data_IF_620321818664
#
_entry.id   IF_620321818664
#
_cell.length_a   1.000
_cell.length_b   1.000
_cell.length_c   1.000
_cell.angle_alpha   90.00
_cell.angle_beta   90.00
_cell.angle_gamma   90.00
#
_symmetry.space_group_name_H-M   'P 1'
#
loop_
_entity.id
_entity.type
_entity.pdbx_description
1 polymer ?
#
# COMPACT_ATOMS: atom_id res chain seq x y z
N UNK A 1 15.14 -2.79 -39.30
CA UNK A 1 13.72 -2.68 -39.69
C UNK A 1 13.24 -1.00 -38.93
N UNK A 2 12.23 -0.69 -39.26
CA UNK A 2 11.72 -0.12 -38.15
C UNK A 2 10.53 -0.86 -37.50
N UNK A 3 10.25 -0.59 -36.22
CA UNK A 3 9.02 -1.23 -35.45
C UNK A 3 8.20 -0.25 -34.73
N UNK A 4 6.30 0.12 -34.72
CA UNK A 4 5.75 0.45 -34.48
C UNK A 4 5.15 0.30 -33.14
N UNK A 5 4.76 1.47 -32.71
CA UNK A 5 3.91 1.26 -31.08
C UNK A 5 2.43 1.38 -31.58
N UNK A 6 1.73 0.56 -31.41
CA UNK A 6 0.46 0.33 -31.48
C UNK A 6 -0.64 1.10 -30.81
N UNK A 7 0.31 1.54 -29.03
CA UNK A 7 -0.72 2.24 -28.49
C UNK A 7 -0.39 4.11 -28.37
N UNK A 8 0.80 4.53 -29.06
CA UNK A 8 1.23 5.61 -28.90
C UNK A 8 1.65 6.44 -30.26
N UNK A 9 1.47 5.89 -31.30
CA UNK A 9 2.09 5.81 -32.65
C UNK A 9 3.56 6.30 -33.31
N UNK A 10 4.16 6.15 -32.68
CA UNK A 10 5.58 6.17 -32.42
C UNK A 10 6.48 4.70 -33.14
N UNK A 11 7.23 5.43 -34.29
CA UNK A 11 8.35 4.72 -34.74
C UNK A 11 9.72 4.35 -34.14
N UNK A 12 10.06 3.30 -33.90
CA UNK A 12 11.07 2.87 -33.46
C UNK A 12 12.42 2.37 -33.86
N UNK A 13 13.54 2.07 -33.58
CA UNK A 13 14.33 1.63 -34.53
C UNK A 13 14.37 -0.21 -34.24
N UNK A 14 14.70 -1.17 -35.25
CA UNK A 14 14.91 -2.51 -34.83
C UNK A 14 15.31 -3.20 -33.69
N UNK A 15 16.31 -2.50 -32.52
CA UNK A 15 17.05 -2.52 -31.69
C UNK A 15 16.30 -2.57 -30.86
N UNK A 16 14.98 -1.93 -30.40
CA UNK A 16 13.97 -1.92 -29.31
C UNK A 16 13.40 -3.20 -29.35
N UNK A 17 12.72 -3.78 -28.50
CA UNK A 17 11.47 -4.70 -27.85
C UNK A 17 10.39 -4.16 -27.75
N UNK A 18 10.53 -3.14 -26.86
CA UNK A 18 9.54 -1.98 -25.92
C UNK A 18 9.36 -0.80 -26.33
N UNK A 19 8.31 0.03 -26.39
CA UNK A 19 8.43 0.97 -26.78
C UNK A 19 8.86 1.75 -25.45
N UNK A 20 9.35 3.13 -25.70
CA UNK A 20 10.36 3.40 -24.49
C UNK A 20 9.31 4.93 -23.86
N UNK A 21 8.19 5.10 -24.11
CA UNK A 21 7.55 6.01 -23.61
C UNK A 21 6.40 4.92 -23.34
N UNK A 22 5.91 4.02 -23.15
CA UNK A 22 4.42 3.62 -22.76
C UNK A 22 4.67 1.60 -22.54
N UNK A 23 6.08 1.48 -22.63
CA UNK A 23 5.86 0.37 -22.61
C UNK A 23 5.41 -1.15 -23.25
N UNK A 24 5.04 -0.80 -24.26
CA UNK A 24 3.84 -1.67 -25.09
C UNK A 24 4.98 -2.16 -25.92
N UNK A 25 4.78 -3.80 -25.83
CA UNK A 25 5.93 -4.51 -27.30
C UNK A 25 5.38 -4.11 -28.41
N UNK A 26 6.66 -3.75 -29.31
CA UNK A 26 6.69 -3.37 -30.47
C UNK A 26 6.54 -4.03 -31.27
N UNK A 27 5.96 -3.40 -32.47
CA UNK A 27 5.27 -4.79 -33.91
C UNK A 27 6.52 -4.55 -35.22
N UNK A 28 7.07 -5.34 -35.49
CA UNK A 28 7.69 -5.00 -36.97
C UNK A 28 6.64 -4.87 -37.95
N UNK A 29 7.04 -3.76 -38.70
CA UNK A 29 6.02 -3.45 -39.41
C UNK A 29 6.37 -3.70 -40.84
N UNK A 30 5.81 -4.57 -41.49
CA UNK A 30 5.98 -5.72 -42.70
C UNK A 30 5.50 -4.64 -43.43
N UNK A 31 6.26 -3.82 -44.45
CA UNK A 31 5.55 -3.35 -45.77
C UNK A 31 4.67 -4.06 -46.73
N UNK A 32 3.33 -4.32 -46.64
CA UNK A 32 2.71 -5.03 -47.36
C UNK A 32 2.04 -3.75 -48.46
N UNK A 33 2.97 -4.05 -49.84
CA UNK A 33 2.39 -3.66 -50.88
C UNK A 33 0.81 -4.13 -51.34
N UNK A 34 0.56 -2.95 -51.93
CA UNK A 34 -1.06 -3.65 -51.89
C UNK A 34 -1.01 -3.97 -53.40
N UNK A 35 -2.26 -5.07 -53.41
CA UNK A 35 -3.07 -6.18 -54.07
C UNK A 35 -2.44 -6.53 -56.01
N UNK A 36 -2.22 -7.43 -56.07
CA UNK A 36 -2.66 -7.86 -57.56
C UNK A 36 -3.13 -9.67 -57.49
N UNK A 37 -4.18 -9.97 -58.62
CA UNK A 37 -4.50 -11.07 -58.25
C UNK A 37 -4.24 -12.48 -59.39
N UNK A 38 -4.80 -13.67 -59.06
CA UNK A 38 -4.80 -14.90 -59.78
C UNK A 38 -3.29 -15.80 -59.90
N UNK A 39 -3.44 -16.98 -60.63
CA UNK A 39 -4.05 -17.94 -59.91
C UNK A 39 -3.09 -19.42 -59.95
N UNK A 40 -3.85 -20.27 -59.24
CA UNK A 40 -3.38 -21.66 -59.14
C UNK A 40 -3.30 -22.73 -60.10
N UNK A 41 -2.98 -23.99 -60.65
CA UNK A 41 -2.30 -24.87 -59.69
C UNK A 41 -1.54 -26.05 -60.12
N UNK A 42 -0.89 -26.98 -60.29
CA UNK A 42 -1.45 -27.99 -58.36
C UNK A 42 -0.38 -28.91 -58.04
N UNK A 43 -1.13 -29.59 -56.70
CA UNK A 43 -0.59 -30.58 -56.09
C UNK A 43 0.66 -32.03 -56.38
N UNK A 44 1.63 -32.36 -55.50
CA UNK A 44 2.09 -33.55 -54.84
C UNK A 44 2.44 -33.65 -53.39
N UNK A 45 1.69 -34.62 -52.60
CA UNK A 45 1.74 -35.07 -51.23
C UNK A 45 2.55 -36.56 -51.75
N UNK A 46 3.73 -36.96 -51.35
CA UNK A 46 3.65 -38.53 -50.31
C UNK A 46 4.21 -37.98 -48.67
N UNK A 47 3.61 -38.90 -47.85
CA UNK A 47 3.72 -38.66 -46.75
C UNK A 47 5.24 -39.47 -45.84
N UNK A 48 5.70 -38.42 -44.77
CA UNK A 48 6.74 -39.21 -44.19
C UNK A 48 5.74 -39.16 -42.56
N UNK A 49 5.46 -40.43 -41.87
CA UNK A 49 5.35 -40.44 -40.82
C UNK A 49 6.50 -40.27 -39.57
N UNK A 50 6.29 -39.15 -39.00
CA UNK A 50 7.48 -38.69 -37.93
C UNK A 50 6.28 -38.35 -36.36
N UNK A 51 6.09 -38.52 -35.57
CA UNK A 51 5.56 -39.21 -34.58
C UNK A 51 6.54 -37.54 -33.61
N UNK A 52 6.08 -36.44 -33.48
CA UNK A 52 6.68 -35.39 -32.75
C UNK A 52 6.10 -35.31 -32.02
N UNK A 53 7.38 -35.24 -30.69
CA UNK A 53 7.62 -35.42 -29.35
C UNK A 53 7.70 -33.46 -29.08
N UNK A 54 6.77 -32.75 -29.48
CA UNK A 54 6.51 -31.55 -28.76
C UNK A 54 5.35 -31.13 -28.58
N UNK A 55 4.74 -32.21 -28.49
CA UNK A 55 3.06 -31.60 -27.28
C UNK A 55 3.17 -31.98 -26.04
N UNK A 56 4.57 -32.62 -26.02
CA UNK A 56 4.86 -33.28 -24.15
C UNK A 56 5.76 -31.92 -23.84
N UNK A 57 6.98 -31.71 -24.49
CA UNK A 57 7.76 -30.53 -24.23
C UNK A 57 7.27 -28.64 -23.72
N UNK A 58 6.24 -28.25 -24.18
CA UNK A 58 5.48 -27.67 -24.65
C UNK A 58 4.08 -28.11 -23.11
N UNK A 59 3.74 -28.43 -23.17
CA UNK A 59 2.99 -28.71 -21.98
C UNK A 59 3.66 -28.44 -20.78
N UNK A 60 4.85 -29.21 -19.97
CA UNK A 60 5.66 -29.26 -19.47
C UNK A 60 6.00 -27.81 -18.69
N UNK A 61 6.67 -26.85 -20.41
CA UNK A 61 7.39 -25.55 -20.33
C UNK A 61 5.95 -24.56 -19.86
N UNK A 62 4.99 -24.66 -20.04
CA UNK A 62 3.95 -24.42 -19.81
C UNK A 62 3.73 -24.60 -18.30
N UNK A 63 3.14 -25.52 -18.03
CA UNK A 63 3.40 -26.17 -16.38
C UNK A 63 4.64 -25.32 -15.70
N UNK A 64 5.43 -25.37 -15.66
CA UNK A 64 6.63 -24.94 -15.08
C UNK A 64 6.64 -23.65 -15.46
N UNK A 65 6.25 -22.71 -16.50
CA UNK A 65 6.22 -21.34 -16.42
C UNK A 65 5.09 -20.96 -15.56
N UNK A 66 4.00 -22.00 -15.44
CA UNK A 66 3.19 -21.63 -14.87
C UNK A 66 3.30 -21.42 -13.19
N UNK A 67 3.88 -23.00 -12.98
CA UNK A 67 4.05 -22.95 -11.45
C UNK A 67 5.82 -22.04 -11.19
N UNK A 68 6.33 -21.40 -12.30
CA UNK A 68 7.46 -20.57 -11.55
C UNK A 68 6.79 -19.09 -11.48
N UNK A 69 5.92 -18.59 -12.30
CA UNK A 69 5.01 -17.52 -12.43
C UNK A 69 3.82 -17.61 -10.79
N UNK A 70 3.25 -18.52 -10.59
CA UNK A 70 2.69 -18.88 -9.21
C UNK A 70 3.72 -18.90 -8.23
N UNK A 71 5.32 -19.34 -8.25
CA UNK A 71 5.89 -19.53 -7.24
C UNK A 71 6.19 -18.17 -6.95
N UNK A 72 6.86 -17.28 -8.12
CA UNK A 72 7.35 -15.74 -8.17
C UNK A 72 5.60 -14.86 -7.68
N UNK A 73 4.72 -15.52 -7.62
CA UNK A 73 3.88 -14.63 -7.34
C UNK A 73 3.46 -14.80 -5.62
N UNK A 74 3.60 -15.80 -5.49
CA UNK A 74 4.18 -16.48 -3.89
C UNK A 74 5.06 -16.24 -2.78
N UNK A 75 6.59 -16.23 -4.12
CA UNK A 75 7.42 -15.64 -3.21
C UNK A 75 7.89 -13.98 -2.90
N UNK A 76 7.16 -13.58 -4.16
CA UNK A 76 6.57 -11.97 -3.45
C UNK A 76 5.74 -11.99 -3.08
N UNK A 77 5.06 -12.89 -1.78
CA UNK A 77 4.22 -12.89 -0.87
C UNK A 77 4.95 -13.28 0.32
N UNK A 78 6.15 -13.71 0.45
CA UNK A 78 6.87 -13.78 1.64
C UNK A 78 8.50 -13.45 1.73
N UNK A 79 8.24 -11.59 1.69
CA UNK A 79 8.27 -10.95 3.47
C UNK A 79 7.17 -10.01 3.61
N UNK A 80 6.75 -10.43 4.97
CA UNK A 80 6.01 -9.38 5.12
C UNK A 80 5.60 -9.66 6.74
N UNK A 81 5.91 -10.89 7.21
CA UNK A 81 5.25 -11.50 8.54
C UNK A 81 6.67 -11.30 9.35
N UNK A 82 7.77 -11.38 8.77
CA UNK A 82 9.25 -10.74 10.05
C UNK A 82 8.89 -8.97 10.70
N UNK A 83 8.76 -8.69 9.36
CA UNK A 83 8.62 -6.68 9.83
C UNK A 83 7.47 -6.47 10.62
N UNK A 84 6.19 -7.26 10.36
CA UNK A 84 4.99 -6.64 10.58
C UNK A 84 5.34 -7.83 12.26
N UNK A 85 5.68 -8.87 12.14
CA UNK A 85 6.19 -9.33 13.95
C UNK A 85 6.88 -8.21 14.48
N UNK A 86 8.23 -7.58 14.01
CA UNK A 86 8.94 -6.72 14.84
C UNK A 86 8.21 -5.44 15.41
N UNK A 87 7.15 -4.99 14.49
CA UNK A 87 6.54 -3.94 15.38
C UNK A 87 5.83 -4.11 16.70
N UNK A 88 5.83 -5.65 17.14
CA UNK A 88 5.78 -5.89 18.80
C UNK A 88 6.72 -5.51 19.75
N UNK A 89 8.31 -6.16 19.17
CA UNK A 89 9.28 -5.56 19.53
C UNK A 89 10.02 -4.19 19.64
N UNK A 90 9.56 -3.47 18.51
CA UNK A 90 9.74 -2.19 18.46
C UNK A 90 8.95 -1.55 19.90
N UNK A 91 7.67 -2.07 19.38
CA UNK A 91 6.91 -1.32 20.97
C UNK A 91 7.23 -1.71 22.27
N UNK A 92 7.78 -2.80 22.45
CA UNK A 92 8.18 -3.48 23.59
C UNK A 92 9.69 -2.37 24.28
N UNK A 93 10.21 -2.09 22.94
CA UNK A 93 11.51 -1.22 23.29
C UNK A 93 11.42 -0.03 23.38
N UNK A 94 10.54 0.18 23.09
CA UNK A 94 10.10 1.98 22.87
C UNK A 94 9.41 2.63 23.84
N UNK A 95 8.37 1.69 24.10
CA UNK A 95 7.19 1.73 25.77
C UNK A 95 6.92 0.52 26.69
N UNK A 96 8.24 0.15 27.18
CA UNK A 96 8.14 -1.19 27.36
C UNK A 96 7.16 -2.07 27.84
N UNK A 97 6.75 -2.38 29.05
CA UNK A 97 6.03 -2.88 29.02
C UNK A 97 5.98 -4.31 28.44
N UNK A 98 4.64 -5.19 27.98
CA UNK A 98 4.77 -6.62 27.58
C UNK A 98 3.54 -6.34 26.42
N UNK A 99 3.97 -6.76 24.76
CA UNK A 99 3.45 -6.36 23.66
C UNK A 99 3.28 -7.92 22.94
N UNK A 100 2.02 -8.40 22.05
CA UNK A 100 2.26 -9.35 21.53
C UNK A 100 1.61 -8.55 19.95
N UNK A 101 2.08 -9.24 18.86
CA UNK A 101 1.24 -9.04 17.54
C UNK A 101 -0.06 -10.20 17.54
N UNK A 102 -1.09 -9.59 17.36
CA UNK A 102 -2.36 -10.34 17.05
C UNK A 102 -2.47 -11.03 15.72
N UNK A 103 -1.95 -12.27 15.71
CA UNK A 103 -1.31 -13.27 14.54
C UNK A 103 -3.17 -13.40 13.80
N UNK A 104 -4.46 -13.21 14.33
CA UNK A 104 -5.24 -13.66 13.83
C UNK A 104 -5.83 -11.90 13.17
N UNK A 105 -5.40 -10.92 13.40
CA UNK A 105 -5.81 -9.83 12.75
C UNK A 105 -4.39 -8.88 12.38
N UNK A 106 -3.14 -9.28 12.15
CA UNK A 106 -1.93 -9.14 11.20
C UNK A 106 -1.68 -10.14 10.11
N UNK A 107 -1.72 -9.05 8.71
CA UNK A 107 -1.41 -10.53 7.78
C UNK A 107 -1.00 -9.24 6.59
N UNK A 108 -0.94 -9.70 5.66
CA UNK A 108 -0.86 -8.96 4.06
C UNK A 108 -2.53 -9.54 3.31
N UNK A 109 -3.13 -8.56 2.46
CA UNK A 109 -3.83 -8.77 1.30
C UNK A 109 -2.95 -7.74 -0.13
N UNK A 110 -3.04 -9.24 -1.14
CA UNK A 110 -2.45 -8.65 -2.12
C UNK A 110 -3.71 -8.65 -3.52
N UNK A 111 -3.95 -7.51 -4.29
CA UNK A 111 -4.74 -7.59 -4.89
C UNK A 111 -4.65 -8.37 -6.53
N UNK A 112 -5.72 -9.56 -6.65
CA UNK A 112 -5.99 -10.20 -7.55
C UNK A 112 -7.21 -9.60 -8.43
N UNK A 113 -7.43 -8.49 -8.76
CA UNK A 113 -8.56 -8.38 -9.71
C UNK A 113 -10.00 -8.08 -9.36
N UNK A 114 -10.95 -7.23 -9.80
CA UNK A 114 -11.85 -7.30 -9.22
C UNK A 114 -12.39 -6.61 -8.12
N UNK A 115 -11.81 -6.23 -7.91
CA UNK A 115 -11.86 -5.92 -6.34
C UNK A 115 -11.48 -6.53 -5.24
N UNK A 116 -10.96 -7.49 -5.49
CA UNK A 116 -10.87 -8.85 -4.57
C UNK A 116 -9.07 -8.74 -4.09
N UNK A 117 -9.21 -9.65 -2.92
CA UNK A 117 -7.80 -9.65 -2.37
C UNK A 117 -7.63 -10.91 -1.77
N UNK A 118 -5.99 -11.21 -2.00
CA UNK A 118 -6.03 -12.76 -1.48
C UNK A 118 -5.02 -12.21 0.18
N UNK A 119 -5.64 -12.21 1.15
CA UNK A 119 -5.71 -12.13 2.49
C UNK A 119 -4.75 -13.26 2.88
N UNK A 120 -3.31 -13.24 3.36
CA UNK A 120 -2.38 -14.10 4.17
C UNK A 120 -2.23 -13.51 5.81
N UNK A 121 -3.20 -14.46 7.19
CA UNK A 121 -3.01 -13.57 8.55
C UNK A 121 -1.24 -14.21 9.16
N UNK A 122 -0.72 -14.03 9.63
CA UNK A 122 0.35 -14.56 10.26
C UNK A 122 0.00 -15.97 11.36
N UNK A 123 -1.44 -15.80 11.50
CA UNK A 123 -1.69 -17.44 11.73
C UNK A 123 -1.33 -18.57 11.02
N UNK A 124 -1.44 -18.33 9.41
CA UNK A 124 -1.21 -19.22 7.99
C UNK A 124 -2.76 -18.91 7.90
N UNK A 125 -3.90 -18.75 8.38
CA UNK A 125 -5.55 -18.64 7.73
C UNK A 125 -5.14 -17.64 5.94
N UNK A 126 -5.54 -18.17 5.28
CA UNK A 126 -5.74 -17.53 3.86
C UNK A 126 -6.83 -17.49 3.55
N UNK A 127 -7.60 -16.19 3.08
CA UNK A 127 -8.65 -15.64 2.47
C UNK A 127 -9.36 -14.86 1.21
N UNK A 128 -10.14 -15.04 0.98
CA UNK A 128 -10.55 -13.75 -0.21
C UNK A 128 -11.37 -13.02 0.09
N UNK A 129 -11.00 -11.47 0.40
CA UNK A 129 -11.68 -10.54 0.73
C UNK A 129 -12.36 -9.62 -0.55
N UNK A 130 -13.27 -9.27 0.01
CA UNK A 130 -13.69 -7.49 -1.27
C UNK A 130 -12.91 -6.25 -0.40
N UNK A 131 -12.23 -5.72 -1.71
CA UNK A 131 -11.60 -4.70 -1.11
C UNK A 131 -12.58 -3.40 -0.14
N UNK A 132 -14.22 -3.48 -0.31
CA UNK A 132 -15.03 -2.81 0.76
C UNK A 132 -14.46 -4.01 2.14
N UNK A 133 -14.58 -5.23 2.50
CA UNK A 133 -14.29 -5.86 3.51
C UNK A 133 -13.04 -5.38 4.52
N UNK A 134 -12.24 -5.06 3.22
CA UNK A 134 -10.40 -5.25 3.86
C UNK A 134 -10.57 -3.38 4.36
N UNK A 135 -11.38 -2.63 3.31
CA UNK A 135 -11.19 -0.83 4.37
C UNK A 135 -12.06 -1.24 5.21
N UNK A 136 -13.07 -1.49 5.92
CA UNK A 136 -14.10 -1.62 7.07
C UNK A 136 -13.10 -2.20 7.85
N UNK A 137 -12.06 -3.28 7.27
CA UNK A 137 -11.71 -3.79 9.04
C UNK A 137 -10.01 -3.13 8.97
N UNK A 138 -9.48 -2.62 7.81
CA UNK A 138 -8.42 -2.05 8.55
C UNK A 138 -8.31 -1.00 7.66
N UNK A 139 -7.97 -0.42 6.41
CA UNK A 139 -7.75 0.78 5.77
C UNK A 139 -8.38 2.09 6.33
N UNK A 140 -9.69 2.18 7.42
CA UNK A 140 -10.07 3.17 7.56
C UNK A 140 -8.86 3.60 9.17
N UNK A 141 -7.92 2.91 9.14
CA UNK A 141 -6.61 3.39 10.05
C UNK A 141 -5.76 5.12 9.05
N UNK A 142 -5.57 4.49 7.66
CA UNK A 142 -5.71 5.65 6.70
C UNK A 142 -6.35 6.76 6.47
N UNK A 143 -8.01 6.33 6.86
CA UNK A 143 -8.69 7.37 7.43
C UNK A 143 -8.27 8.39 7.99
N UNK A 144 -7.77 9.42 7.71
CA UNK A 144 -7.14 10.44 8.39
C UNK A 144 -8.22 11.32 8.91
N UNK A 145 -8.51 10.70 10.40
CA UNK A 145 -9.21 11.36 11.56
C UNK A 145 -8.98 12.85 11.49
N UNK A 146 -9.96 13.77 11.17
CA UNK A 146 -9.88 15.16 10.96
C UNK A 146 -9.60 15.83 11.97
N UNK A 147 -8.34 16.53 12.31
CA UNK A 147 -8.03 17.34 12.77
C UNK A 147 -8.70 18.82 12.35
N UNK A 148 -9.60 19.05 13.19
CA UNK A 148 -10.49 19.78 13.43
C UNK A 148 -10.39 20.94 14.45
N UNK A 149 -9.31 22.14 14.66
CA UNK A 149 -9.81 22.83 15.85
C UNK A 149 -10.82 23.71 15.81
N UNK A 150 -11.75 24.05 14.60
CA UNK A 150 -12.69 24.78 14.58
C UNK A 150 -13.79 24.01 13.24
N UNK A 151 -14.67 23.60 14.15
CA UNK A 151 -16.05 23.89 13.31
C UNK A 151 -16.73 23.81 12.16
N UNK A 152 -15.68 22.24 10.98
CA UNK A 152 -16.81 22.43 9.52
C UNK A 152 -16.06 20.77 8.87
N UNK A 153 -17.22 20.12 9.08
CA UNK A 153 -16.93 18.42 8.96
C UNK A 153 -16.16 18.45 7.51
N UNK A 154 -14.67 18.19 7.29
CA UNK A 154 -14.21 17.66 6.49
C UNK A 154 -13.15 15.89 6.72
N UNK A 155 -13.97 14.94 6.30
CA UNK A 155 -13.57 13.43 6.25
C UNK A 155 -12.38 13.63 5.50
N UNK A 156 -11.32 13.32 5.59
CA UNK A 156 -10.00 12.87 4.50
C UNK A 156 -10.47 11.45 5.20
N UNK A 157 -11.65 10.67 4.84
CA UNK A 157 -11.15 9.16 4.00
C UNK A 157 -10.81 9.12 2.87
N UNK A 158 -9.57 8.20 3.02
CA UNK A 158 -8.95 8.43 1.06
C UNK A 158 -9.88 7.13 1.16
N UNK A 159 -10.85 7.36 0.25
CA UNK A 159 -11.85 6.90 -0.74
C UNK A 159 -10.63 7.02 -2.28
N UNK A 160 -10.53 5.69 -1.84
CA UNK A 160 -9.19 4.77 -2.72
C UNK A 160 -10.59 4.69 -4.01
N UNK A 161 -10.08 5.48 -5.04
CA UNK A 161 -10.98 4.92 -6.90
C UNK A 161 -10.02 4.16 -7.07
N UNK A 162 -8.22 3.96 -6.79
CA UNK A 162 -7.70 2.72 -7.40
C UNK A 162 -7.16 2.08 -6.45
N UNK A 163 -7.77 0.69 -6.54
CA UNK A 163 -7.50 -0.65 -5.47
C UNK A 163 -5.65 -1.16 -5.67
N UNK A 164 -5.13 -0.59 -4.06
CA UNK A 164 -3.61 -0.80 -3.44
C UNK A 164 -3.83 -2.26 -4.09
N UNK A 165 -2.31 -2.62 -4.51
CA UNK A 165 -1.68 -3.37 -5.20
C UNK A 165 -1.56 -4.87 -3.63
N UNK A 166 -1.17 -3.82 -2.99
CA UNK A 166 -0.68 -4.89 -1.61
C UNK A 166 -0.64 -3.88 -0.65
N UNK A 167 -1.67 -4.32 0.75
CA UNK A 167 -1.54 -3.96 1.51
C UNK A 167 -1.22 -4.51 3.22
N UNK A 168 -0.72 -4.23 3.63
CA UNK A 168 -0.03 -4.89 4.66
C UNK A 168 -1.00 -3.99 5.86
N UNK A 169 -1.22 -5.11 7.01
CA UNK A 169 -1.77 -4.41 8.09
C UNK A 169 -1.32 -5.79 9.65
N UNK A 170 -0.92 -4.39 10.90
CA UNK A 170 -0.91 -4.70 11.81
C UNK A 170 -1.58 -4.59 12.95
N UNK A 171 -1.84 -5.79 14.22
CA UNK A 171 -2.71 -5.24 15.25
C UNK A 171 -1.52 -5.86 16.03
N UNK A 172 -1.01 -4.75 17.11
CA UNK A 172 0.06 -5.01 18.52
C UNK A 172 -1.06 -4.40 19.72
N UNK A 173 -0.79 -5.45 20.72
CA UNK A 173 -1.46 -4.95 21.91
C UNK A 173 -0.59 -5.47 22.64
N UNK A 174 -0.80 -4.70 23.81
CA UNK A 174 0.03 -4.67 25.32
C UNK A 174 0.17 -4.32 26.50
N UNK A 175 0.86 -3.66 27.08
CA UNK A 175 0.40 -3.19 28.33
C UNK A 175 1.53 -2.24 28.78
N UNK A 176 1.07 -1.12 28.94
CA UNK A 176 1.97 0.17 29.12
C UNK A 176 1.64 0.24 30.79
N UNK A 177 2.52 0.62 31.19
CA UNK A 177 2.14 1.04 33.12
C UNK A 177 1.07 0.78 33.57
N UNK A 178 0.64 -0.68 33.30
CA UNK A 178 -0.76 -1.26 33.66
C UNK A 178 -2.13 -1.04 32.88
N UNK A 179 -2.11 -0.11 32.16
CA UNK A 179 -2.70 0.13 30.86
C UNK A 179 -3.04 -0.90 29.82
N UNK A 180 -3.90 -1.50 29.20
CA UNK A 180 -3.99 -1.93 28.05
C UNK A 180 -4.44 -0.95 26.70
N UNK A 181 -3.25 -1.08 25.79
CA UNK A 181 -2.66 -0.54 25.05
C UNK A 181 -2.61 -1.17 23.53
N UNK A 182 -2.93 -0.28 21.97
CA UNK A 182 -3.19 -1.12 20.52
C UNK A 182 -2.30 -0.26 20.15
N UNK A 183 -1.49 -0.31 19.27
CA UNK A 183 -0.49 0.04 17.56
C UNK A 183 -1.52 -0.87 16.82
N UNK A 184 -2.11 -0.22 15.54
CA UNK A 184 -2.58 -0.39 14.62
C UNK A 184 -1.83 0.38 13.76
N UNK A 185 -1.15 -0.62 12.79
CA UNK A 185 -0.36 -0.15 11.23
C UNK A 185 -0.67 -0.43 10.47
N UNK A 186 -0.94 0.27 9.11
CA UNK A 186 -1.30 -0.27 7.99
C UNK A 186 -0.55 0.36 6.97
N UNK A 187 0.49 -0.07 6.17
CA UNK A 187 1.09 0.45 4.63
C UNK A 187 -0.11 -0.27 3.62
N UNK A 188 0.18 0.72 2.54
CA UNK A 188 0.10 0.63 1.26
C UNK A 188 0.60 0.72 0.38
N UNK A 189 0.99 -0.07 -0.83
CA UNK A 189 1.82 0.21 -1.90
C UNK A 189 0.70 0.31 -3.38
N UNK A 190 0.92 1.30 -4.21
CA UNK A 190 0.51 1.15 -5.84
C UNK A 190 1.22 0.72 -6.68
N UNK A 191 1.31 0.16 -7.78
CA UNK A 191 1.88 -0.11 -8.85
C UNK A 191 1.22 0.42 -10.13
N UNK A 192 0.43 1.71 -9.75
CA UNK A 192 -0.07 2.37 -11.18
C UNK A 192 0.48 3.36 -10.93
N UNK A 193 0.23 4.23 -12.25
CA UNK A 193 0.52 5.47 -12.44
C UNK A 193 -0.23 6.38 -13.18
N UNK A 194 -0.93 7.55 -13.02
CA UNK A 194 -0.96 7.93 -11.28
C UNK A 194 -1.76 6.92 -10.26
N UNK A 195 -0.98 7.37 -9.03
CA UNK A 195 -1.11 6.56 -7.72
C UNK A 195 -2.30 7.58 -6.67
N UNK A 196 -2.71 6.87 -5.68
CA UNK A 196 -3.48 7.96 -4.77
C UNK A 196 -2.13 8.38 -3.80
N UNK A 197 -1.22 7.75 -3.55
CA UNK A 197 0.09 8.40 -3.03
C UNK A 197 0.72 9.05 -3.47
N UNK A 198 0.85 9.33 -4.82
CA UNK A 198 1.51 10.60 -5.54
C UNK A 198 0.59 11.84 -5.52
N UNK A 199 -0.33 12.07 -5.35
CA UNK A 199 -1.27 13.21 -5.01
C UNK A 199 -1.13 13.66 -3.55
N UNK A 200 -1.39 12.62 -2.74
CA UNK A 200 -1.00 13.01 -1.27
C UNK A 200 0.65 13.77 -0.74
N UNK A 201 1.70 12.77 -1.83
CA UNK A 201 2.62 13.31 -1.52
C UNK A 201 3.04 14.54 -2.30
N UNK A 202 2.14 14.90 -3.66
CA UNK A 202 2.82 16.23 -3.80
C UNK A 202 1.81 16.99 -3.08
N UNK A 203 0.74 17.06 -2.40
CA UNK A 203 0.18 18.05 -1.81
C UNK A 203 0.67 18.79 -0.30
N UNK A 204 1.07 17.67 0.32
CA UNK A 204 1.91 17.52 1.73
C UNK A 204 3.40 18.32 0.98
N UNK A 205 4.27 17.73 0.42
CA UNK A 205 5.56 18.40 -0.38
C UNK A 205 5.29 19.94 -0.39
N UNK A 206 4.22 20.26 -1.36
CA UNK A 206 3.88 21.20 -1.56
C UNK A 206 3.72 22.29 -0.28
N UNK A 207 2.73 21.77 0.71
CA UNK A 207 2.18 22.29 1.99
C UNK A 207 3.96 22.97 2.07
N UNK A 208 4.83 22.08 2.42
CA UNK A 208 6.41 21.79 3.21
C UNK A 208 7.24 23.17 2.25
N UNK A 209 7.01 22.94 0.83
CA UNK A 209 7.95 23.95 0.32
C UNK A 209 7.49 25.34 -0.24
N UNK A 210 6.41 25.67 0.50
CA UNK A 210 5.54 27.09 0.35
C UNK A 210 5.33 27.29 1.38
N UNK A 211 6.26 28.42 1.50
CA UNK A 211 6.98 29.51 2.84
C UNK A 211 4.66 30.07 3.37
N UNK A 212 3.99 29.81 2.59
CA UNK A 212 3.02 31.05 3.58
C UNK A 212 2.52 29.75 4.00
N UNK A 213 2.14 28.77 3.60
CA UNK A 213 1.78 27.15 4.21
C UNK A 213 2.91 26.63 5.20
N UNK A 214 3.96 27.21 5.11
CA UNK A 214 4.55 26.40 6.24
C UNK A 214 4.49 27.59 7.20
N UNK A 215 4.17 28.85 7.03
CA UNK A 215 3.58 29.41 8.27
C UNK A 215 2.18 29.42 9.47
N UNK A 216 1.64 28.84 8.33
CA UNK A 216 0.24 28.69 8.72
C UNK A 216 0.06 27.50 9.39
N UNK A 217 1.08 26.00 8.81
CA UNK A 217 1.48 25.12 9.77
C UNK A 217 1.75 25.17 11.12
N UNK A 218 3.04 26.50 11.48
CA UNK A 218 3.62 26.41 12.55
C UNK A 218 2.30 27.12 13.63
N UNK A 219 1.61 28.10 12.99
CA UNK A 219 0.42 28.87 13.06
C UNK A 219 -0.94 27.92 14.08
N UNK A 220 -1.18 26.82 13.15
CA UNK A 220 -1.99 25.55 13.51
C UNK A 220 -1.23 24.55 15.13
N UNK A 221 0.40 24.11 14.96
CA UNK A 221 0.76 23.63 15.96
C UNK A 221 1.16 24.46 16.82
N UNK A 222 1.08 25.74 17.37
CA UNK A 222 1.03 26.75 18.11
C UNK A 222 -0.66 26.75 19.07
N UNK A 223 -1.65 26.82 18.20
CA UNK A 223 -2.30 26.76 18.79
C UNK A 223 -3.03 25.29 19.13
N UNK A 224 -2.39 23.88 18.66
CA UNK A 224 -3.03 22.93 18.77
C UNK A 224 -2.48 22.49 20.68
N UNK A 225 -1.00 23.00 20.66
CA UNK A 225 -0.08 22.94 22.04
C UNK A 225 -0.90 23.40 23.55
N UNK A 226 -1.75 24.85 23.23
CA UNK A 226 -2.80 25.24 24.01
C UNK A 226 -3.38 24.26 24.72
N UNK A 227 -3.79 23.23 23.37
CA UNK A 227 -5.12 22.47 23.73
C UNK A 227 -4.37 20.92 24.39
N UNK A 228 -3.17 21.07 24.66
CA UNK A 228 -1.99 19.72 25.13
C UNK A 228 -1.94 18.61 24.08
N UNK A 229 -1.96 19.16 22.75
CA UNK A 229 -2.12 18.66 21.57
C UNK A 229 -0.93 18.89 20.79
N UNK A 230 0.15 17.67 20.85
CA UNK A 230 1.02 17.84 19.46
C UNK A 230 1.12 17.45 17.98
N UNK A 231 0.81 18.73 17.36
CA UNK A 231 1.04 18.45 15.76
C UNK A 231 1.97 18.82 15.14
N UNK A 232 2.42 17.67 14.24
CA UNK A 232 3.47 18.54 13.44
C UNK A 232 3.49 17.56 11.83
N UNK A 233 4.17 18.76 11.40
CA UNK A 233 4.23 17.88 9.68
C UNK A 233 5.64 18.32 9.29
N UNK A 234 6.17 17.51 8.07
CA UNK A 234 7.79 16.86 8.50
C UNK A 234 8.33 16.57 6.95
N UNK A 235 9.21 16.48 6.80
CA UNK A 235 9.84 15.27 5.34
C UNK A 235 10.84 15.08 5.97
N UNK A 236 11.16 13.83 5.91
CA UNK A 236 12.63 13.00 6.48
C UNK A 236 13.23 11.99 5.78
N UNK A 237 13.80 11.96 5.37
CA UNK A 237 14.63 10.46 4.25
C UNK A 237 13.82 10.33 2.54
N UNK A 238 12.81 11.38 2.46
CA UNK A 238 12.45 11.08 1.04
C UNK A 238 10.88 11.20 1.17
N UNK A 239 10.70 11.05 2.26
CA UNK A 239 9.04 10.79 3.16
C UNK A 239 8.66 11.87 3.81
N UNK A 240 7.26 12.31 3.60
CA UNK A 240 6.33 13.40 4.13
C UNK A 240 5.33 12.59 5.00
N UNK A 241 5.08 13.45 6.21
CA UNK A 241 4.28 12.69 7.39
C UNK A 241 3.90 14.21 7.85
N UNK A 242 3.06 12.79 8.59
CA UNK A 242 1.77 13.92 9.60
C UNK A 242 1.68 13.39 11.01
N UNK A 243 1.55 14.12 12.05
CA UNK A 243 2.00 13.28 13.04
C UNK A 243 1.15 14.24 14.31
N UNK A 244 -0.06 13.35 14.84
CA UNK A 244 -0.80 14.15 16.15
C UNK A 244 -0.41 13.11 17.52
N UNK A 245 -0.19 13.53 18.47
CA UNK A 245 -0.16 13.48 19.98
C UNK A 245 -1.29 13.71 20.70
N UNK A 246 -1.92 13.23 21.90
CA UNK A 246 -2.22 14.46 22.94
C UNK A 246 -2.68 13.02 24.09
N UNK A 247 -3.69 13.88 24.96
CA UNK A 247 -4.03 12.85 26.17
C UNK A 247 -5.42 13.98 26.82
N UNK A 248 -5.80 14.66 25.57
CA UNK A 248 -7.07 15.40 26.20
C UNK A 248 -8.29 15.33 26.18
N UNK A 249 -8.75 14.45 26.80
CA UNK A 249 -10.19 13.67 26.95
C UNK A 249 -11.42 14.51 26.12
N UNK A 250 -11.26 15.90 26.53
CA UNK A 250 -12.24 16.39 25.36
C UNK A 250 -12.34 16.03 23.78
N UNK A 251 -10.43 15.95 23.12
CA UNK A 251 -10.30 15.83 22.07
C UNK A 251 -10.93 14.13 21.34
N UNK A 252 -10.15 13.58 22.72
CA UNK A 252 -10.39 11.55 22.65
C UNK A 252 -12.13 11.09 22.04
N UNK A 253 -13.04 12.23 23.29
CA UNK A 253 -14.28 11.76 23.32
C UNK A 253 -14.98 12.31 21.92
N UNK A 254 -14.15 12.80 21.01
CA UNK A 254 -14.98 13.38 19.52
C UNK A 254 -14.22 12.96 18.38
N UNK A 255 -13.14 12.13 18.64
CA UNK A 255 -12.70 11.41 17.61
C UNK A 255 -13.20 10.21 17.48
N UNK A 256 -13.34 10.23 15.66
CA UNK A 256 -14.16 8.75 15.26
C UNK A 256 -13.17 7.70 15.74
N UNK A 257 -12.31 7.14 16.18
CA UNK A 257 -11.54 6.54 16.74
C UNK A 257 -11.69 5.47 17.61
N UNK A 258 -12.72 6.03 18.39
CA UNK A 258 -13.73 5.19 19.01
C UNK A 258 -14.67 4.09 18.27
N UNK A 259 -14.87 3.91 17.43
CA UNK A 259 -15.53 2.84 16.54
C UNK A 259 -14.69 2.17 16.37
N UNK A 260 -13.27 2.17 15.77
CA UNK A 260 -12.45 1.18 15.40
C UNK A 260 -11.67 0.60 16.70
N UNK A 261 -11.60 1.49 17.44
CA UNK A 261 -11.33 0.67 18.99
C UNK A 261 -12.52 -0.22 19.59
N UNK A 262 -13.45 0.11 19.61
CA UNK A 262 -14.55 -0.97 19.95
C UNK A 262 -14.40 -1.93 19.38
N UNK A 263 -14.50 -2.37 18.07
CA UNK A 263 -14.72 -3.45 17.46
C UNK A 263 -13.15 -4.53 17.57
N UNK A 264 -12.37 -4.11 18.42
CA UNK A 264 -10.92 -4.72 19.12
C UNK A 264 -11.37 -5.16 19.80
N UNK A 265 -12.38 -4.74 20.55
CA UNK A 265 -12.80 -4.89 22.44
C UNK A 265 -11.89 -3.91 22.93
N UNK A 266 -11.23 -2.59 22.75
CA UNK A 266 -10.97 -1.74 22.76
C UNK A 266 -11.79 -0.46 23.59
N UNK A 267 -12.55 -0.43 24.89
CA UNK A 267 -13.28 0.75 25.04
C UNK A 267 -13.18 1.82 25.76
N UNK A 268 -11.64 1.80 26.07
CA UNK A 268 -11.13 3.21 27.23
C UNK A 268 -10.39 3.63 26.60
N UNK A 269 -10.15 5.03 25.98
CA UNK A 269 -9.36 5.60 25.32
C UNK A 269 -8.66 6.95 26.08
N UNK A 270 -7.37 6.81 26.82
CA UNK A 270 -6.63 8.02 27.46
C UNK A 270 -5.89 8.81 26.92
N UNK A 271 -5.33 7.77 25.71
CA UNK A 271 -4.49 8.78 25.16
C UNK A 271 -4.86 8.04 23.63
N UNK A 272 -3.83 9.32 23.14
CA UNK A 272 -3.82 8.65 21.17
C UNK A 272 -2.81 9.56 20.51
N UNK A 273 -1.85 8.53 19.68
CA UNK A 273 -0.95 8.86 18.57
C UNK A 273 -1.53 8.69 17.13
N UNK A 274 -1.47 9.73 16.15
CA UNK A 274 -1.63 9.09 15.11
C UNK A 274 -0.11 9.68 14.10
N UNK A 275 0.13 8.90 13.32
CA UNK A 275 1.37 8.82 12.09
C UNK A 275 0.46 8.40 10.97
N UNK A 276 0.89 9.61 10.02
CA UNK A 276 1.18 9.12 8.38
C UNK A 276 1.91 9.16 8.07
N UNK A 277 2.37 8.53 6.91
CA UNK A 277 3.56 8.75 6.07
C UNK A 277 3.61 8.24 4.49
N UNK A 278 3.94 9.43 3.92
CA UNK A 278 3.91 9.28 2.36
C UNK A 278 4.81 9.26 1.35
N UNK A 279 5.03 8.49 0.12
CA UNK A 279 6.07 7.96 -0.39
C UNK A 279 5.17 8.41 -2.08
N UNK A 280 6.02 8.32 -2.82
CA UNK A 280 5.61 8.39 -4.47
C UNK A 280 4.23 7.14 -4.88
N UNK A 281 4.74 6.10 -4.07
CA UNK A 281 4.08 4.81 -4.06
C UNK A 281 3.15 4.27 -3.09
N UNK A 282 4.04 4.97 -2.03
CA UNK A 282 2.82 4.36 -0.33
C UNK A 282 2.78 4.85 0.10
N UNK A 283 1.74 4.31 0.87
CA UNK A 283 0.93 5.66 2.33
C UNK A 283 1.15 4.37 3.36
N UNK A 284 1.30 5.31 4.41
CA UNK A 284 1.70 4.33 5.96
C UNK A 284 0.58 5.17 6.82
N UNK A 285 0.00 4.45 7.71
CA UNK A 285 -1.09 4.86 8.81
C UNK A 285 -0.96 4.30 9.73
N UNK A 286 -0.62 5.03 11.00
CA UNK A 286 -0.12 3.81 13.11
C UNK A 286 -1.00 4.83 13.18
N UNK A 287 -1.82 4.09 13.83
CA UNK A 287 -3.04 4.90 15.36
C UNK A 287 -2.15 4.20 16.45
N UNK A 288 -2.05 4.90 17.51
CA UNK A 288 -1.27 4.44 18.75
C UNK A 288 -2.86 4.63 19.97
N UNK A 289 -3.10 3.74 20.59
CA UNK A 289 -4.32 3.86 22.00
C UNK A 289 -3.84 3.78 22.84
N UNK A 290 -4.21 4.58 23.99
CA UNK A 290 -3.53 4.77 25.49
C UNK A 290 -1.98 5.00 25.44
N UNK A 291 -0.94 4.90 24.19
CA UNK A 291 0.33 5.77 24.37
C UNK A 291 0.44 6.87 23.53
N UNK A 292 0.37 8.16 24.04
CA UNK A 292 1.08 9.66 23.10
C UNK A 292 2.60 9.26 23.13
N UNK A 293 2.58 9.00 21.71
CA UNK A 293 4.03 8.57 21.68
C UNK A 293 4.58 9.94 21.13
N UNK A 294 6.06 9.58 21.37
CA UNK A 294 7.04 10.91 20.39
C UNK A 294 7.02 10.94 19.46
N UNK A 295 7.54 11.85 18.20
CA UNK A 295 7.65 11.34 16.69
C UNK A 295 8.79 10.16 16.38
N UNK A 296 9.85 10.76 17.20
CA UNK A 296 10.92 8.98 17.15
C UNK A 296 10.23 7.78 17.42
N UNK A 297 9.55 7.36 18.23
CA UNK A 297 8.81 6.33 18.48
C UNK A 297 7.58 6.33 17.55
N UNK A 298 6.80 7.08 17.24
CA UNK A 298 5.80 6.74 16.22
C UNK A 298 6.14 6.29 14.55
N UNK A 299 7.79 6.92 14.23
CA UNK A 299 8.71 6.98 13.09
C UNK A 299 9.03 5.40 13.04
N UNK A 300 9.66 5.04 14.20
CA UNK A 300 9.99 3.80 14.49
C UNK A 300 9.19 2.88 14.09
N UNK A 301 7.85 2.72 14.31
CA UNK A 301 6.67 2.05 13.98
C UNK A 301 6.68 1.81 12.45
N UNK A 302 6.51 2.94 12.19
CA UNK A 302 6.26 3.15 10.90
C UNK A 302 7.51 2.28 10.00
N UNK A 303 8.88 2.82 9.91
CA UNK A 303 9.69 2.00 9.40
C UNK A 303 9.29 0.51 9.27
N UNK A 304 8.83 -0.33 10.59
CA UNK A 304 8.79 -1.70 10.49
C UNK A 304 7.17 -2.41 9.74
N UNK A 305 6.52 -1.17 9.42
CA UNK A 305 5.14 -1.54 8.55
C UNK A 305 5.60 -1.24 7.09
N UNK A 306 6.82 0.13 6.95
CA UNK A 306 6.96 0.21 5.93
C UNK A 306 8.40 -1.00 5.00
N UNK A 307 8.80 -1.84 5.89
CA UNK A 307 9.89 -2.41 5.57
C UNK A 307 9.34 -3.81 5.23
N UNK A 308 7.75 -3.88 5.61
CA UNK A 308 6.81 -4.68 5.20
C UNK A 308 6.27 -5.09 3.51
N UNK A 309 6.04 -3.83 3.19
CA UNK A 309 5.78 -3.14 1.90
C UNK A 309 6.52 -3.63 0.56
#
# INVERSE_FOLDING_TARGET
>A
MTKHCDKCGIDYPDEYQFCQKCGSPLRPIWYQPTTAATPQPPQGQPPNKGFDFKVIGGLLGAVIAVVLVLIVLFALGAPSATALSAVGTTAQQDFGGSWSVMKNSTGVAVYIGNGLYNVTLLNGKKETVSYSDLSSQYLGVLSYSTFQPSGGNYRFMPSFTVYPTKVDFVVANGTVNGQNTLIIGVGVYYNTTPNPACYVYNFTNYIMQNSTFSSFISSISANASKYGINFQVGSSNGFDYYFVSTTNQTFLSTTPISGFASQLGFINITAIGTYGEVSTNEEIGIIMINVPPTLSQAQGIASEVEGSL
#
